data_IF_395109657663
#
_entry.id   IF_395109657663
#
_cell.length_a   1.000
_cell.length_b   1.000
_cell.length_c   1.000
_cell.angle_alpha   90.00
_cell.angle_beta   90.00
_cell.angle_gamma   90.00
#
_symmetry.space_group_name_H-M   'P 1'
#
loop_
_entity.id
_entity.type
_entity.pdbx_description
1 polymer ?
#
# COMPACT_ATOMS: atom_id res chain seq x y z
N UNK A 1 5.91 13.53 1.16
CA UNK A 1 6.55 12.44 -0.21
C UNK A 1 5.87 10.90 -0.41
N UNK A 2 5.79 10.63 -1.66
CA UNK A 2 5.25 9.66 -2.10
C UNK A 2 5.62 8.82 -3.22
N UNK A 3 5.74 7.53 -3.43
CA UNK A 3 6.49 6.74 -4.26
C UNK A 3 5.83 6.97 -5.66
N UNK A 4 6.05 7.29 -6.93
CA UNK A 4 5.15 7.46 -7.98
C UNK A 4 4.77 6.44 -8.57
N UNK A 5 5.04 5.31 -7.93
CA UNK A 5 4.36 3.92 -8.76
C UNK A 5 3.57 3.23 -7.47
N UNK A 6 2.36 3.88 -7.66
CA UNK A 6 1.24 3.84 -6.93
C UNK A 6 -0.19 3.07 -7.78
N UNK A 7 -1.29 2.44 -7.06
CA UNK A 7 -2.34 2.60 -7.69
C UNK A 7 -3.27 3.80 -8.86
N UNK A 8 -3.58 3.68 -9.45
CA UNK A 8 -3.98 4.95 -10.12
C UNK A 8 -5.62 5.48 -9.21
N UNK A 9 -5.98 4.86 -8.59
CA UNK A 9 -6.86 5.99 -7.68
C UNK A 9 -6.20 6.76 -6.55
N UNK A 10 -4.76 5.79 -6.00
CA UNK A 10 -4.43 7.20 -5.10
C UNK A 10 -3.73 7.80 -5.49
N UNK A 11 -3.04 7.55 -6.54
CA UNK A 11 -2.16 8.77 -7.14
C UNK A 11 -2.95 9.68 -7.48
N UNK A 12 -3.97 9.89 -8.22
CA UNK A 12 -5.23 10.95 -8.76
C UNK A 12 -5.59 11.59 -7.23
N UNK A 13 -6.04 10.77 -5.79
CA UNK A 13 -5.96 11.34 -4.76
C UNK A 13 -4.77 12.03 -4.37
N UNK A 14 -3.46 12.24 -4.54
CA UNK A 14 -2.61 12.54 -4.01
C UNK A 14 -2.06 13.70 -4.78
N UNK A 15 -2.32 13.47 -6.22
CA UNK A 15 -2.14 14.50 -7.13
C UNK A 15 -3.08 15.72 -7.80
N UNK A 16 -4.11 15.03 -7.33
CA UNK A 16 -5.40 15.91 -7.69
C UNK A 16 -6.60 16.35 -6.70
N UNK A 17 -6.84 15.67 -5.92
CA UNK A 17 -7.99 15.78 -5.16
C UNK A 17 -7.52 16.72 -3.44
N UNK A 18 -6.51 15.67 -2.92
CA UNK A 18 -5.89 16.05 -1.77
C UNK A 18 -5.11 17.49 -1.96
N UNK A 19 -4.47 18.49 -2.80
CA UNK A 19 -4.27 19.77 -3.65
C UNK A 19 -5.78 20.81 -3.09
N UNK A 20 -7.00 20.36 -3.24
CA UNK A 20 -7.68 21.05 -3.11
C UNK A 20 -7.68 21.32 -1.43
N UNK A 21 -7.65 20.74 -0.39
CA UNK A 21 -7.39 20.23 0.67
C UNK A 21 -5.79 21.12 1.49
N UNK A 22 -5.30 21.62 0.67
CA UNK A 22 -3.87 22.13 0.87
C UNK A 22 -3.10 21.48 1.28
N UNK A 23 -3.05 20.05 0.58
CA UNK A 23 -2.01 18.61 1.27
C UNK A 23 -1.56 18.34 -0.28
N UNK A 24 -0.17 18.70 -0.34
CA UNK A 24 0.79 18.77 -1.67
C UNK A 24 1.60 17.44 -1.67
N UNK A 25 1.79 16.46 -2.61
CA UNK A 25 2.36 15.89 -2.49
C UNK A 25 3.92 15.65 -3.96
N UNK A 26 4.79 14.97 -3.30
CA UNK A 26 5.95 15.00 -4.07
C UNK A 26 6.22 13.67 -4.19
N UNK A 27 6.40 13.46 -5.52
CA UNK A 27 6.35 11.92 -6.02
C UNK A 27 7.48 11.76 -6.00
N UNK A 28 8.51 10.42 -5.89
CA UNK A 28 9.52 9.93 -6.07
C UNK A 28 10.05 8.64 -6.42
N UNK A 29 10.90 8.33 -7.50
CA UNK A 29 11.13 7.06 -7.72
C UNK A 29 11.47 5.55 -6.48
N UNK A 30 10.33 4.99 -6.24
CA UNK A 30 10.80 4.17 -5.74
C UNK A 30 11.82 2.95 -5.29
N UNK A 31 12.51 2.71 -6.75
CA UNK A 31 13.84 2.42 -7.33
C UNK A 31 15.03 3.12 -6.59
N UNK A 32 14.97 4.40 -6.00
CA UNK A 32 15.73 5.03 -6.12
C UNK A 32 15.63 5.87 -4.60
N UNK A 33 15.98 4.72 -3.76
CA UNK A 33 15.01 5.25 -2.11
C UNK A 33 15.77 6.87 -1.29
N UNK A 34 17.27 7.38 -2.26
CA UNK A 34 17.43 8.56 -1.81
C UNK A 34 16.41 9.73 -1.95
N UNK A 35 15.72 9.63 -2.86
CA UNK A 35 15.24 10.31 -4.01
C UNK A 35 13.86 10.72 -2.21
N UNK A 36 13.33 10.23 -1.77
CA UNK A 36 12.78 10.18 -0.47
C UNK A 36 13.09 11.19 0.59
N UNK A 37 14.20 10.53 1.13
CA UNK A 37 14.68 11.97 1.82
C UNK A 37 15.08 13.74 1.32
N UNK A 38 15.55 13.65 -0.22
CA UNK A 38 16.20 14.67 -0.84
C UNK A 38 14.40 15.41 -0.94
N UNK A 39 13.54 14.46 -1.28
CA UNK A 39 12.09 15.42 -1.52
C UNK A 39 11.55 15.60 0.21
N UNK A 40 12.24 15.41 1.07
CA UNK A 40 11.87 16.50 2.95
C UNK A 40 11.62 17.69 2.34
N UNK A 41 10.65 18.63 3.34
CA UNK A 41 10.68 19.52 3.33
C UNK A 41 10.39 19.79 4.97
N UNK A 42 9.90 21.26 5.41
CA UNK A 42 10.15 21.17 6.65
C UNK A 42 8.29 21.17 7.36
N UNK A 43 7.42 21.17 5.99
CA UNK A 43 6.33 20.76 6.28
C UNK A 43 5.95 19.65 5.82
N UNK A 44 6.86 18.54 5.92
CA UNK A 44 6.44 17.09 5.21
C UNK A 44 6.06 16.36 6.51
N UNK A 45 5.09 15.64 6.32
CA UNK A 45 4.47 14.91 7.16
C UNK A 45 4.08 13.24 7.26
N UNK A 46 4.31 12.51 6.17
CA UNK A 46 4.36 11.40 6.17
C UNK A 46 5.43 10.70 4.68
N UNK A 47 5.82 9.67 4.52
CA UNK A 47 6.31 9.06 3.56
C UNK A 47 5.48 7.83 2.94
N UNK A 48 4.59 7.52 1.88
CA UNK A 48 3.80 6.79 1.61
C UNK A 48 4.49 6.23 0.32
N UNK A 49 3.95 4.93 0.35
CA UNK A 49 4.34 3.95 -0.27
C UNK A 49 3.64 2.37 -0.67
N UNK A 50 3.58 2.16 -1.74
CA UNK A 50 2.88 0.94 -1.62
C UNK A 50 3.96 -0.39 -1.75
N UNK A 51 3.62 -2.02 -0.75
CA UNK A 51 4.83 -2.76 -0.77
C UNK A 51 5.20 -3.47 -1.78
N UNK A 52 4.14 -3.69 -2.78
CA UNK A 52 4.02 -4.16 -4.26
C UNK A 52 3.42 -3.12 -4.91
N UNK A 53 3.56 -2.26 -6.14
CA UNK A 53 3.51 -1.35 -7.13
C UNK A 53 2.08 -2.04 -7.70
N UNK A 54 1.30 -1.12 -8.32
CA UNK A 54 0.56 -1.59 -8.96
C UNK A 54 0.75 -0.58 -10.20
N UNK A 55 0.76 -0.71 -11.27
CA UNK A 55 0.79 -2.24 -12.16
C UNK A 55 1.86 -2.12 -12.24
N UNK A 56 3.32 -1.78 -11.83
CA UNK A 56 4.65 -2.09 -12.33
C UNK A 56 5.25 -3.12 -11.45
N UNK A 57 4.77 -3.77 -10.63
CA UNK A 57 4.92 -4.86 -10.01
C UNK A 57 6.35 -4.35 -8.90
N UNK A 58 7.22 -3.21 -8.75
CA UNK A 58 7.84 -3.19 -8.15
C UNK A 58 7.94 -3.37 -6.81
N UNK A 59 8.80 -3.98 -6.27
CA UNK A 59 9.07 -4.55 -4.87
C UNK A 59 9.64 -3.54 -3.92
N UNK A 60 8.80 -2.57 -3.32
CA UNK A 60 9.90 -1.78 -2.39
C UNK A 60 11.00 -2.41 -1.54
N UNK A 61 11.83 -1.76 -1.05
CA UNK A 61 12.99 -2.22 0.09
C UNK A 61 12.33 -1.51 0.92
N UNK A 62 11.38 -2.11 1.49
CA UNK A 62 10.81 -1.63 3.22
C UNK A 62 11.37 -0.91 4.32
N UNK A 63 12.63 -1.54 4.54
CA UNK A 63 13.65 -1.26 5.31
C UNK A 63 14.23 0.14 5.01
N UNK A 64 14.85 0.34 3.70
CA UNK A 64 15.56 1.40 3.63
C UNK A 64 14.59 2.77 3.56
N UNK A 65 13.65 2.49 3.09
CA UNK A 65 12.83 3.68 3.37
C UNK A 65 12.07 3.90 4.88
N UNK A 66 11.98 2.97 5.76
CA UNK A 66 11.69 2.85 6.69
C UNK A 66 12.47 3.56 7.54
N UNK A 67 14.01 3.45 6.92
CA UNK A 67 15.19 4.07 8.05
C UNK A 67 15.18 5.80 7.83
N UNK A 68 14.90 6.05 6.46
CA UNK A 68 14.74 7.52 6.04
C UNK A 68 13.61 8.10 6.60
N UNK A 69 12.43 7.53 6.76
CA UNK A 69 11.32 8.11 7.48
C UNK A 69 11.10 8.38 8.86
N UNK A 70 12.27 7.32 9.25
CA UNK A 70 12.63 7.55 10.39
C UNK A 70 13.50 8.92 10.72
N UNK A 71 14.65 8.92 9.92
CA UNK A 71 15.49 10.02 9.73
C UNK A 71 15.04 11.15 9.61
N UNK A 72 14.14 11.85 8.83
CA UNK A 72 13.08 12.77 8.46
C UNK A 72 12.45 12.93 9.52
N UNK A 73 11.81 12.07 10.74
CA UNK A 73 10.87 12.14 11.67
C UNK A 73 9.32 11.77 11.24
N UNK A 74 9.37 11.33 10.40
CA UNK A 74 7.65 11.39 9.77
C UNK A 74 7.29 9.68 9.91
N UNK A 75 6.28 9.82 9.74
CA UNK A 75 5.12 8.00 10.62
C UNK A 75 5.52 7.67 8.33
N UNK A 76 6.06 5.99 8.37
CA UNK A 76 5.76 5.77 7.33
C UNK A 76 4.48 4.72 7.04
N UNK A 77 4.09 5.21 6.26
CA UNK A 77 2.35 4.58 5.59
C UNK A 77 2.69 3.64 4.24
N UNK A 78 2.70 2.70 4.49
CA UNK A 78 2.43 1.62 3.38
C UNK A 78 1.17 0.74 3.04
N UNK A 79 0.59 0.92 1.80
CA UNK A 79 -0.31 0.45 1.13
C UNK A 79 -0.03 -1.16 0.83
N UNK A 80 -0.22 -1.99 1.32
CA UNK A 80 0.05 -3.22 1.26
C UNK A 80 -0.76 -4.49 0.82
N UNK A 81 -1.86 -3.77 0.01
CA UNK A 81 -3.11 -4.36 -0.59
C UNK A 81 -2.70 -5.19 -1.61
N UNK A 82 -1.67 -5.46 -2.32
CA UNK A 82 -1.84 -6.21 -3.28
C UNK A 82 -0.83 -7.10 -2.78
N UNK A 83 0.10 -7.32 -1.56
CA UNK A 83 0.45 -8.39 -1.40
C UNK A 83 -0.32 -9.06 -0.35
N UNK A 84 -0.99 -8.37 0.24
CA UNK A 84 -2.08 -8.88 1.55
C UNK A 84 -1.33 -8.94 2.93
N UNK A 85 -1.72 -9.28 3.88
CA UNK A 85 -0.95 -9.36 5.48
C UNK A 85 -0.72 -11.22 5.09
N UNK A 86 -1.01 -11.86 3.87
CA UNK A 86 -0.90 -13.56 4.24
C UNK A 86 0.82 -13.51 3.70
N UNK A 87 0.70 -12.26 2.99
CA UNK A 87 2.40 -13.23 2.02
C UNK A 87 3.17 -11.64 2.27
N UNK A 88 2.82 -10.67 3.70
CA UNK A 88 3.83 -9.35 3.60
C UNK A 88 3.15 -8.32 4.86
N UNK A 89 4.19 -8.41 5.84
CA UNK A 89 3.47 -7.95 7.37
C UNK A 89 4.87 -6.68 7.25
N UNK A 90 4.42 -5.50 6.43
CA UNK A 90 5.53 -4.33 6.76
C UNK A 90 5.29 -3.53 8.00
N UNK A 91 5.09 -3.63 9.01
CA UNK A 91 5.09 -3.78 10.31
C UNK A 91 6.27 -3.99 10.74
N UNK A 92 6.79 -5.51 10.42
CA UNK A 92 7.86 -6.32 10.62
C UNK A 92 9.31 -5.53 10.11
N UNK A 93 9.28 -4.50 9.36
CA UNK A 93 10.02 -3.82 8.37
C UNK A 93 10.46 -2.44 8.52
N UNK A 94 9.53 -1.93 9.48
CA UNK A 94 9.24 -0.94 10.12
C UNK A 94 8.49 0.00 9.72
N UNK A 95 7.40 -0.12 9.14
CA UNK A 95 6.19 0.67 8.48
C UNK A 95 5.25 1.21 9.98
N UNK A 96 5.08 2.26 10.18
CA UNK A 96 4.12 2.87 11.37
C UNK A 96 2.83 2.69 10.98
N UNK A 97 2.50 3.16 9.96
CA UNK A 97 1.08 2.46 9.40
C UNK A 97 0.72 1.65 8.22
N UNK A 98 -0.06 0.92 8.02
CA UNK A 98 -0.37 -0.24 7.12
C UNK A 98 -1.62 -0.04 6.70
N UNK A 99 -2.16 0.15 5.57
CA UNK A 99 -3.28 0.20 4.85
C UNK A 99 -3.28 -0.94 4.23
N UNK A 100 -5.17 -0.94 3.98
CA UNK A 100 -5.45 -2.15 2.64
C UNK A 100 -6.66 -1.76 2.13
N UNK A 101 -6.68 -2.10 1.07
CA UNK A 101 -8.47 -1.91 0.79
C UNK A 101 -8.83 -3.24 1.03
N UNK A 102 -9.82 -3.35 1.61
CA UNK A 102 -10.64 -4.37 1.86
C UNK A 102 -11.67 -5.05 1.03
N UNK A 103 -11.61 -4.27 -0.10
CA UNK A 103 -12.02 -4.37 -1.71
C UNK A 103 -11.72 -5.25 -2.41
N UNK A 104 -10.41 -5.53 -2.23
CA UNK A 104 -9.79 -6.70 -2.93
C UNK A 104 -9.57 -8.10 -2.60
N UNK A 105 -8.02 -8.13 -1.93
CA UNK A 105 -7.89 -9.74 -1.67
C UNK A 105 -8.70 -10.08 -0.39
N UNK A 106 -8.55 -9.01 0.40
CA UNK A 106 -8.79 -9.25 1.98
C UNK A 106 -10.33 -9.73 2.29
N UNK A 107 -11.44 -9.45 0.91
CA UNK A 107 -12.53 -9.74 1.30
C UNK A 107 -13.05 -10.88 0.02
N UNK A 108 -12.06 -10.70 -1.04
CA UNK A 108 -12.00 -11.40 -2.20
C UNK A 108 -13.08 -12.24 -2.68
N UNK A 109 -14.21 -11.64 -2.90
CA UNK A 109 -15.47 -11.97 -3.18
C UNK A 109 -15.50 -10.62 -4.27
N UNK A 110 -15.08 -9.92 -4.37
CA UNK A 110 -15.75 -8.48 -5.26
C UNK A 110 -17.12 -7.89 -4.86
N UNK A 111 -17.70 -8.00 -3.54
CA UNK A 111 -18.81 -7.80 -3.26
C UNK A 111 -19.37 -6.58 -2.28
N UNK A 112 -17.74 -6.15 -1.64
CA UNK A 112 -17.97 -5.48 -0.67
C UNK A 112 -16.73 -3.92 -0.54
N UNK A 113 -16.50 -2.97 -0.69
CA UNK A 113 -16.09 -1.86 -0.66
C UNK A 113 -15.63 -1.36 0.48
N UNK A 114 -14.31 -1.08 1.05
CA UNK A 114 -13.85 -0.97 1.92
C UNK A 114 -12.68 -0.73 2.19
N UNK A 115 -12.17 -0.19 3.49
CA UNK A 115 -10.38 -0.03 3.87
C UNK A 115 -10.32 -0.38 4.97
N UNK A 116 -8.91 -0.74 5.67
CA UNK A 116 -8.56 -0.80 6.92
C UNK A 116 -6.88 0.26 6.73
N UNK A 117 -7.08 0.43 8.44
CA UNK A 117 -5.93 1.22 9.09
C UNK A 117 -4.96 0.55 10.13
N UNK A 118 -3.84 -0.04 10.15
CA UNK A 118 -3.44 -0.74 11.17
C UNK A 118 -1.98 0.42 11.65
N UNK A 119 -2.31 0.47 12.79
CA UNK A 119 -1.51 1.42 13.43
C UNK A 119 0.01 0.21 14.30
N UNK A 120 1.01 0.50 14.21
CA UNK A 120 2.00 -0.35 14.53
C UNK A 120 1.96 0.41 15.84
N UNK A 121 1.67 1.48 16.24
CA UNK A 121 1.55 2.20 17.68
C UNK A 121 3.31 2.11 18.47
N UNK A 122 4.17 2.51 16.81
CA UNK A 122 5.53 2.62 17.35
C UNK A 122 5.91 4.18 16.79
N UNK A 123 5.13 4.88 16.71
CA UNK A 123 5.68 5.93 15.84
C UNK A 123 5.54 7.30 16.85
N UNK A 124 6.43 8.12 17.20
CA UNK A 124 6.76 9.07 18.56
C UNK A 124 5.70 10.53 17.80
N UNK A 125 4.29 10.41 18.39
CA UNK A 125 3.85 11.84 17.42
C UNK A 125 3.96 12.84 18.22
N UNK A 126 4.70 13.03 19.48
CA UNK A 126 5.91 14.08 20.37
C UNK A 126 7.03 14.21 19.95
N UNK A 127 7.42 14.25 18.66
CA UNK A 127 8.49 14.73 18.11
C UNK A 127 8.71 15.85 17.58
N UNK A 128 7.32 16.97 18.01
CA UNK A 128 7.61 18.38 17.31
C UNK A 128 7.03 18.73 16.32
N UNK A 129 6.66 17.60 15.61
CA UNK A 129 6.37 17.99 14.03
C UNK A 129 4.65 17.59 13.94
N UNK A 130 3.70 17.45 14.83
CA UNK A 130 2.36 17.22 15.09
C UNK A 130 1.80 17.36 16.32
N UNK A 131 1.72 18.57 16.28
CA UNK A 131 1.02 19.45 17.82
C UNK A 131 -0.61 18.65 18.01
N UNK A 132 -1.17 18.37 16.63
CA UNK A 132 -2.22 18.15 16.49
C UNK A 132 -2.31 16.53 17.29
N UNK A 133 -1.38 16.17 17.76
CA UNK A 133 -1.51 15.12 18.97
C UNK A 133 -0.89 15.49 20.18
N UNK A 134 -0.09 16.83 20.67
CA UNK A 134 0.45 17.22 21.46
C UNK A 134 -0.25 18.04 22.61
N UNK A 135 -1.36 19.06 21.23
CA UNK A 135 -1.63 20.03 22.40
C UNK A 135 -3.28 19.64 22.53
N UNK A 136 -3.53 20.48 23.62
CA UNK A 136 -4.97 19.92 23.87
C UNK A 136 -6.01 20.37 22.62
N UNK A 137 -7.16 18.90 22.30
CA UNK A 137 -7.93 19.20 21.22
C UNK A 137 -9.31 19.73 21.40
N UNK A 138 -9.61 21.11 20.66
CA UNK A 138 -10.80 21.55 21.26
C UNK A 138 -12.28 21.25 21.07
N UNK A 139 -12.41 20.32 19.93
CA UNK A 139 -13.09 19.12 19.48
C UNK A 139 -13.52 18.00 19.93
N UNK A 140 -12.91 17.95 21.20
CA UNK A 140 -12.81 16.76 22.13
C UNK A 140 -12.37 16.96 23.35
N UNK A 141 -12.63 17.60 24.03
CA UNK A 141 -13.17 18.19 25.65
C UNK A 141 -11.61 19.04 25.89
N UNK A 142 -10.40 19.29 25.28
CA UNK A 142 -9.65 19.62 25.58
C UNK A 142 -8.40 18.37 25.32
N UNK A 143 -8.74 17.13 25.03
CA UNK A 143 -7.79 16.02 24.80
C UNK A 143 -6.83 16.17 24.54
N UNK A 144 -5.43 15.68 25.16
CA UNK A 144 -4.25 16.16 24.74
C UNK A 144 -3.94 13.90 24.06
N UNK A 145 -4.17 13.82 22.97
CA UNK A 145 -3.84 12.64 22.44
C UNK A 145 -2.97 11.66 22.78
N UNK A 146 -1.88 12.10 22.46
CA UNK A 146 -0.18 11.80 22.65
C UNK A 146 -0.44 11.42 24.35
N UNK A 147 -0.65 12.21 25.13
CA UNK A 147 -0.53 12.27 26.77
C UNK A 147 -1.60 11.49 27.38
N UNK A 148 -2.76 11.57 27.14
CA UNK A 148 -4.05 10.64 27.44
C UNK A 148 -4.03 8.89 26.57
N UNK A 149 -3.46 8.58 25.32
CA UNK A 149 -3.49 7.78 24.48
C UNK A 149 -2.16 7.14 24.70
N UNK A 150 -1.66 7.67 24.01
CA UNK A 150 0.35 7.34 24.29
C UNK A 150 -0.02 5.78 22.97
N UNK A 151 0.82 5.10 22.64
CA UNK A 151 0.69 3.99 21.53
C UNK A 151 -0.37 3.97 20.20
N UNK A 152 -1.78 4.14 21.05
CA UNK A 152 -2.46 4.20 20.20
C UNK A 152 -3.28 5.61 19.74
N UNK A 153 -2.15 6.72 20.17
CA UNK A 153 -2.64 8.37 20.11
C UNK A 153 -3.81 8.27 18.36
N UNK A 154 -2.50 7.76 17.60
CA UNK A 154 -2.78 7.80 16.09
C UNK A 154 -5.12 7.36 15.87
N UNK A 155 -4.51 6.38 16.17
CA UNK A 155 -5.85 5.38 15.68
C UNK A 155 -6.63 6.11 16.40
N UNK A 156 -6.73 6.34 17.87
CA UNK A 156 -8.03 6.75 18.57
C UNK A 156 -8.02 7.87 17.76
N UNK A 157 -7.29 9.13 17.38
CA UNK A 157 -7.43 9.98 16.47
C UNK A 157 -8.56 10.44 14.91
N UNK A 158 -7.88 8.85 14.58
CA UNK A 158 -8.61 8.30 13.30
C UNK A 158 -10.13 8.00 13.88
N UNK A 159 -9.85 7.87 14.50
CA UNK A 159 -11.78 7.02 14.77
C UNK A 159 -12.55 8.14 15.40
N UNK A 160 -11.39 8.98 16.45
CA UNK A 160 -13.00 10.54 16.47
C UNK A 160 -13.05 11.08 16.00
N UNK A 161 -12.03 11.70 14.99
CA UNK A 161 -12.30 12.68 14.14
C UNK A 161 -12.66 12.18 12.58
N UNK A 162 -11.81 11.21 12.46
CA UNK A 162 -12.07 10.65 11.32
C UNK A 162 -13.19 9.94 10.22
N UNK A 163 -13.51 9.00 11.59
CA UNK A 163 -14.80 7.96 11.01
C UNK A 163 -15.77 8.78 12.04
N UNK A 164 -15.82 9.12 13.25
CA UNK A 164 -16.74 10.53 13.78
C UNK A 164 -17.68 11.40 12.55
N UNK A 165 -16.70 12.28 12.08
CA UNK A 165 -16.92 13.40 11.99
C UNK A 165 -17.00 13.47 10.34
N UNK A 166 -16.38 12.51 9.74
CA UNK A 166 -16.13 12.60 8.50
C UNK A 166 -17.06 11.17 8.12
N UNK A 167 -17.14 10.32 8.74
CA UNK A 167 -18.43 9.14 8.50
C UNK A 167 -17.65 7.65 7.35
N UNK A 168 -16.23 8.05 7.80
CA UNK A 168 -15.60 6.70 6.71
C UNK A 168 -16.00 5.44 7.40
N UNK A 169 -16.88 5.25 7.63
CA UNK A 169 -17.27 3.98 8.47
C UNK A 169 -17.77 2.64 7.16
N UNK A 170 -17.60 1.22 7.65
CA UNK A 170 -17.85 0.30 6.51
C UNK A 170 -19.44 0.04 7.24
N UNK A 171 -19.98 -0.63 6.13
CA UNK A 171 -21.36 -1.24 6.62
C UNK A 171 -21.15 -2.52 7.55
N UNK A 172 -21.94 -2.24 8.41
CA UNK A 172 -21.91 -4.66 9.26
C UNK A 172 -21.69 -5.41 8.30
N UNK A 173 -22.37 -5.60 7.17
CA UNK A 173 -22.98 -6.61 6.30
C UNK A 173 -21.32 -6.20 5.26
N UNK A 174 -20.54 -5.29 5.03
CA UNK A 174 -19.51 -5.43 4.39
C UNK A 174 -18.45 -5.86 5.32
N UNK A 175 -18.20 -6.04 6.32
CA UNK A 175 -17.52 -6.22 7.72
C UNK A 175 -17.48 -7.45 7.74
N UNK A 176 -18.87 -8.14 7.90
CA UNK A 176 -19.30 -9.34 7.90
C UNK A 176 -18.38 -10.27 7.07
N UNK A 177 -18.64 -9.85 5.15
CA UNK A 177 -18.17 -10.20 4.18
C UNK A 177 -16.85 -10.27 4.10
N UNK A 178 -15.94 -9.03 4.90
CA UNK A 178 -14.91 -8.94 4.65
C UNK A 178 -14.64 -10.21 5.71
N UNK A 179 -15.01 -10.11 6.71
CA UNK A 179 -14.56 -11.46 8.31
C UNK A 179 -14.52 -12.76 7.25
N UNK A 180 -15.36 -12.86 7.34
CA UNK A 180 -15.32 -14.42 5.69
C UNK A 180 -14.55 -14.90 4.99
N UNK A 181 -14.12 -13.78 4.13
CA UNK A 181 -13.01 -13.67 3.25
C UNK A 181 -11.84 -13.97 3.62
N UNK A 182 -11.51 -13.05 4.81
CA UNK A 182 -10.21 -13.36 5.56
C UNK A 182 -9.47 -14.38 6.08
N UNK A 183 -11.25 -15.69 6.36
CA UNK A 183 -10.84 -17.12 6.69
C UNK A 183 -10.05 -17.74 6.04
N UNK A 184 -10.30 -17.65 4.51
CA UNK A 184 -9.30 -18.80 3.14
C UNK A 184 -8.53 -17.26 2.92
N UNK A 185 -7.79 -16.66 2.82
CA UNK A 185 -6.97 -15.50 2.67
C UNK A 185 -5.80 -16.57 1.97
N UNK A 186 -5.52 -17.11 2.90
CA UNK A 186 -3.94 -17.63 3.01
C UNK A 186 -3.68 -18.62 1.60
N UNK A 187 -5.01 -19.24 1.77
CA UNK A 187 -5.04 -20.44 1.06
C UNK A 187 -5.03 -19.75 -0.81
N UNK A 188 -5.98 -18.68 -0.36
CA UNK A 188 -6.44 -18.28 -2.00
C UNK A 188 -5.22 -17.49 -2.74
N UNK A 189 -3.96 -16.60 -1.56
CA UNK A 189 -3.02 -15.90 -1.86
C UNK A 189 -1.64 -17.01 -2.16
N UNK A 190 -1.64 -18.19 -1.76
CA UNK A 190 -1.03 -19.05 -1.72
C UNK A 190 -1.40 -19.72 -3.23
N UNK A 191 -2.29 -19.83 -3.61
CA UNK A 191 -3.01 -20.35 -5.05
C UNK A 191 -2.82 -19.24 -6.42
N UNK A 192 -2.93 -18.14 -5.85
CA UNK A 192 -2.47 -16.86 -6.61
C UNK A 192 -1.47 -16.79 -6.87
N UNK A 193 -0.72 -16.86 -6.24
CA UNK A 193 0.71 -16.31 -6.56
C UNK A 193 1.41 -17.51 -7.58
N UNK A 194 1.25 -19.03 -6.49
CA UNK A 194 1.40 -20.69 -7.52
C UNK A 194 0.86 -20.22 -9.16
N UNK A 195 -0.26 -19.48 -9.00
CA UNK A 195 -0.63 -19.64 -10.44
C UNK A 195 -0.01 -18.36 -11.17
N UNK A 196 0.24 -17.15 -11.07
CA UNK A 196 0.73 -16.03 -11.65
C UNK A 196 2.28 -16.57 -11.83
N UNK A 197 2.93 -16.94 -11.16
CA UNK A 197 4.64 -17.91 -11.11
C UNK A 197 4.51 -18.46 -12.87
N UNK A 198 3.28 -19.57 -12.41
CA UNK A 198 3.41 -20.48 -13.68
C UNK A 198 2.95 -19.59 -14.77
N UNK A 199 2.01 -19.10 -15.07
CA UNK A 199 1.16 -18.32 -15.84
C UNK A 199 2.69 -16.74 -16.90
N UNK A 200 3.34 -16.20 -15.61
CA UNK A 200 4.12 -15.51 -16.03
C UNK A 200 5.36 -16.17 -16.96
N UNK A 201 5.94 -17.45 -16.15
CA UNK A 201 6.61 -18.04 -17.14
C UNK A 201 6.73 -18.78 -18.30
N UNK A 202 5.18 -19.14 -18.17
CA UNK A 202 4.77 -19.46 -19.17
C UNK A 202 4.75 -18.60 -20.55
N UNK A 203 4.18 -17.60 -20.10
CA UNK A 203 4.21 -16.28 -21.19
C UNK A 203 5.45 -15.75 -21.41
N UNK A 204 6.73 -16.13 -20.60
CA UNK A 204 8.22 -15.87 -20.85
C UNK A 204 8.61 -16.35 -22.28
N UNK A 205 7.84 -17.55 -22.28
CA UNK A 205 8.51 -18.17 -23.64
C UNK A 205 7.39 -17.77 -24.64
N UNK A 206 6.95 -17.29 -25.12
CA UNK A 206 6.13 -16.87 -25.99
C UNK A 206 6.58 -16.03 -26.79
N UNK A 207 6.88 -15.99 -28.07
CA UNK A 207 6.90 -15.90 -29.38
C UNK A 207 6.19 -13.95 -29.39
N UNK A 208 5.24 -14.02 -28.94
CA UNK A 208 4.39 -13.04 -29.04
C UNK A 208 4.10 -11.82 -28.24
N UNK A 209 4.97 -12.41 -26.75
CA UNK A 209 5.24 -11.22 -26.04
C UNK A 209 6.80 -10.77 -25.64
N UNK A 210 6.54 -9.43 -26.05
CA UNK A 210 7.86 -8.44 -25.71
C UNK A 210 8.52 -8.57 -24.18
N UNK A 211 7.67 -8.74 -23.19
CA UNK A 211 8.02 -8.75 -22.00
C UNK A 211 7.12 -9.04 -20.80
N UNK A 212 8.10 -9.41 -19.81
CA UNK A 212 6.95 -9.92 -18.67
C UNK A 212 7.22 -9.65 -17.21
N UNK A 213 7.00 -8.61 -16.71
CA UNK A 213 6.67 -8.11 -15.58
C UNK A 213 6.04 -8.94 -14.16
N UNK A 214 6.51 -10.22 -12.96
CA UNK A 214 6.48 -10.93 -12.23
C UNK A 214 7.57 -10.84 -11.20
N UNK A 215 7.42 -10.09 -10.18
CA UNK A 215 8.78 -10.19 -8.99
C UNK A 215 9.12 -11.60 -8.59
N UNK A 216 8.40 -12.92 -8.64
CA UNK A 216 8.40 -14.31 -8.46
C UNK A 216 9.48 -14.66 -9.77
N UNK A 217 9.56 -13.95 -10.88
CA UNK A 217 10.53 -14.53 -11.98
C UNK A 217 12.10 -14.40 -11.63
N UNK A 218 12.92 -15.55 -11.82
CA UNK A 218 14.25 -15.26 -11.71
C UNK A 218 15.00 -13.79 -12.35
N UNK A 219 14.28 -13.96 -13.49
CA UNK A 219 15.09 -12.84 -14.91
C UNK A 219 14.48 -11.00 -14.19
N UNK A 220 13.26 -11.39 -13.31
CA UNK A 220 13.12 -9.85 -12.46
C UNK A 220 14.00 -9.17 -12.04
N UNK A 221 14.27 -7.93 -12.03
CA UNK A 221 15.51 -7.28 -11.36
C UNK A 221 14.84 -7.10 -9.83
N UNK A 222 13.48 -7.09 -9.85
CA UNK A 222 12.89 -7.00 -8.42
C UNK A 222 13.03 -8.78 -8.01
N UNK A 223 13.81 -9.58 -8.13
CA UNK A 223 13.46 -11.11 -7.42
C UNK A 223 14.30 -10.77 -6.41
N UNK A 224 15.28 -10.32 -5.74
CA UNK A 224 15.63 -10.17 -4.81
C UNK A 224 15.59 -10.16 -3.89
N UNK A 225 14.88 -8.80 -4.35
CA UNK A 225 13.87 -8.22 -3.11
C UNK A 225 12.21 -8.56 -2.62
N UNK A 226 12.18 -9.52 -3.85
CA UNK A 226 10.97 -10.27 -3.81
C UNK A 226 11.22 -11.60 -2.69
N UNK A 227 12.43 -12.07 -2.50
CA UNK A 227 12.78 -13.53 -1.81
C UNK A 227 12.84 -12.57 -0.31
N UNK A 228 13.54 -11.39 -0.33
CA UNK A 228 13.66 -10.97 1.05
C UNK A 228 12.10 -10.66 1.51
N UNK A 229 11.30 -9.81 1.28
CA UNK A 229 10.32 -9.76 1.62
C UNK A 229 8.50 -10.34 1.87
N UNK A 230 8.84 -11.35 0.45
CA UNK A 230 7.59 -11.73 -0.12
C UNK A 230 8.16 -13.33 -0.47
N UNK A 231 8.50 -13.96 0.77
CA UNK A 231 9.19 -15.27 0.33
C UNK A 231 7.98 -16.05 0.16
N UNK A 232 6.82 -15.74 0.70
CA UNK A 232 5.60 -17.08 0.89
C UNK A 232 4.55 -17.25 -0.65
N UNK A 233 4.75 -16.12 -1.40
CA UNK A 233 4.63 -15.66 -3.01
C UNK A 233 4.56 -14.42 -3.22
N UNK A 234 4.16 -14.02 -4.58
CA UNK A 234 4.47 -12.68 -5.28
C UNK A 234 3.01 -12.13 -5.84
N UNK A 235 2.35 -12.18 -5.09
CA UNK A 235 0.37 -11.61 -5.16
C UNK A 235 0.74 -12.10 -6.68
N UNK A 236 -1.04 -12.52 -7.25
CA UNK A 236 -1.86 -12.72 -8.35
C UNK A 236 -1.73 -12.03 -9.53
N UNK A 237 -0.92 -10.75 -9.41
CA UNK A 237 -1.05 -9.98 -10.72
C UNK A 237 0.29 -10.12 -10.95
N UNK A 238 -0.16 -10.31 -12.44
CA UNK A 238 0.96 -10.32 -14.02
C UNK A 238 1.13 -8.97 -15.03
N UNK A 239 1.91 -8.35 -15.00
CA UNK A 239 1.89 -7.53 -16.30
C UNK A 239 2.56 -7.62 -17.30
N UNK A 240 2.35 -7.45 -18.42
CA UNK A 240 3.15 -7.54 -19.59
C UNK A 240 2.98 -7.00 -20.94
N UNK A 241 3.80 -7.26 -21.91
CA UNK A 241 3.60 -6.62 -23.09
C UNK A 241 3.65 -7.28 -24.54
N UNK A 242 3.02 -7.20 -25.75
CA UNK A 242 3.15 -7.68 -26.63
C UNK A 242 3.97 -7.07 -27.57
N UNK A 243 4.30 -7.85 -28.76
CA UNK A 243 4.97 -7.46 -29.54
C UNK A 243 4.60 -6.30 -30.42
N UNK A 244 3.07 -6.63 -30.52
CA UNK A 244 2.28 -6.39 -31.52
C UNK A 244 1.51 -4.94 -31.10
N UNK A 245 2.36 -4.30 -29.66
CA UNK A 245 2.09 -3.11 -29.13
C UNK A 245 0.43 -3.03 -28.88
N UNK A 246 -0.09 -2.04 -28.83
CA UNK A 246 -1.68 -1.42 -27.74
C UNK A 246 -2.52 -2.41 -29.04
N UNK A 247 -2.32 -2.79 -30.08
CA UNK A 247 -3.85 -3.38 -30.49
C UNK A 247 -3.48 -4.69 -30.48
N UNK A 248 -2.48 -5.30 -30.21
CA UNK A 248 -2.86 -6.53 -29.51
C UNK A 248 -3.03 -6.92 -28.15
N UNK A 249 -2.30 -5.58 -27.18
CA UNK A 249 -2.44 -5.72 -26.17
C UNK A 249 -4.97 -5.80 -25.80
N UNK A 250 -5.34 -4.70 -26.84
CA UNK A 250 -6.61 -4.81 -27.08
C UNK A 250 -7.45 -5.94 -27.49
N UNK A 251 -6.89 -6.64 -28.28
CA UNK A 251 -7.01 -7.76 -28.75
C UNK A 251 -7.42 -9.02 -27.44
N UNK A 252 -6.04 -9.04 -27.02
CA UNK A 252 -6.30 -10.29 -25.82
C UNK A 252 -7.18 -9.49 -24.61
N UNK A 253 -7.55 -8.40 -23.81
CA UNK A 253 -8.52 -7.84 -23.33
C UNK A 253 -9.65 -8.27 -23.51
N UNK A 254 -10.06 -7.57 -25.27
CA UNK A 254 -11.27 -7.67 -25.43
C UNK A 254 -11.78 -9.08 -25.87
N UNK A 255 -10.74 -10.30 -25.63
CA UNK A 255 -11.36 -11.60 -25.44
C UNK A 255 -10.90 -12.45 -24.17
N UNK A 256 -10.71 -11.74 -23.42
CA UNK A 256 -10.27 -12.51 -21.91
C UNK A 256 -11.52 -12.34 -21.27
N UNK A 257 -12.29 -13.42 -20.95
CA UNK A 257 -13.30 -13.50 -20.26
C UNK A 257 -13.54 -13.59 -18.71
N UNK A 258 -14.24 -12.73 -18.76
CA UNK A 258 -14.36 -12.36 -16.78
C UNK A 258 -14.46 -13.40 -15.90
#
# INVERSE_FOLDING_TARGET
VASSSLYGGTYNLLANTLPRFGITTTFVDPDSPEEFSKAVQPNTRAFFAESLGNPKLDVLDLKVISEKAQAAKVPFIVDNTVASPALLNPIEYGANIVIHSLTKYLTGNGTSLGGIIIDAGTFNWANGLFPEFTEPNPSYHGLNYHEALGAIAFIAKVRIEGLRDLGSAPSPFNSFQTIQGIETLDIRMKKHSENALKLSAWLSTREEVAWVNYPGLKTSKYNDLAQKYLPKGQSGIITFGLKSGFEGGKKVADHTKX
#
